data_IF_292688334531
#
_entry.id   IF_292688334531
#
_cell.length_a   1.000
_cell.length_b   1.000
_cell.length_c   1.000
_cell.angle_alpha   90.00
_cell.angle_beta   90.00
_cell.angle_gamma   90.00
#
_symmetry.space_group_name_H-M   'P 1'
#
loop_
_entity.id
_entity.type
_entity.pdbx_description
1 polymer ?
#
# COMPACT_ATOMS: atom_id res chain seq x y z
N UNK A 1 0.86 18.30 26.46
CA UNK A 1 -0.84 18.04 26.41
C UNK A 1 -1.29 17.82 25.15
N UNK A 2 -1.69 16.72 24.86
CA UNK A 2 -2.19 15.72 23.65
C UNK A 2 -3.75 16.33 24.01
N UNK A 3 -3.84 17.17 23.11
CA UNK A 3 -5.57 17.14 22.26
C UNK A 3 -5.86 15.99 21.32
N UNK A 4 -6.51 15.10 22.22
CA UNK A 4 -7.20 14.33 21.72
C UNK A 4 -8.41 14.45 21.06
N UNK A 5 -8.79 15.14 19.83
CA UNK A 5 -9.65 15.33 19.21
C UNK A 5 -10.55 14.01 18.58
N UNK A 6 -12.03 13.26 20.10
CA UNK A 6 -12.03 12.12 19.78
C UNK A 6 -13.16 12.25 18.83
N UNK A 7 -12.67 12.28 17.39
CA UNK A 7 -13.86 12.65 15.89
C UNK A 7 -14.22 10.63 16.15
N UNK A 8 -15.66 10.70 16.26
CA UNK A 8 -16.39 9.69 16.34
C UNK A 8 -16.26 8.95 15.02
N UNK A 9 -15.43 7.66 15.02
CA UNK A 9 -15.10 6.84 13.70
C UNK A 9 -16.80 6.43 13.37
N UNK A 10 -16.82 6.86 11.89
CA UNK A 10 -17.93 7.07 11.09
C UNK A 10 -17.69 6.08 9.81
N UNK A 11 -18.50 4.30 9.35
CA UNK A 11 -18.66 4.49 7.74
C UNK A 11 -19.55 4.68 6.73
N UNK A 12 -20.14 5.67 6.85
CA UNK A 12 -21.14 5.72 6.31
C UNK A 12 -21.03 7.22 5.17
N UNK A 13 -19.71 7.18 4.87
CA UNK A 13 -19.25 7.94 3.54
C UNK A 13 -19.90 7.92 2.52
N UNK A 14 -20.64 9.16 2.15
CA UNK A 14 -21.30 9.29 0.76
C UNK A 14 -20.10 9.47 -0.43
N UNK A 15 -20.51 9.89 -1.96
CA UNK A 15 -19.84 9.69 -3.08
C UNK A 15 -19.79 11.51 -2.78
N UNK A 16 -20.66 12.05 -2.87
CA UNK A 16 -20.20 13.95 -2.73
C UNK A 16 -19.42 14.19 -1.60
N UNK A 17 -19.20 13.74 -0.34
CA UNK A 17 -18.72 13.79 0.86
C UNK A 17 -17.17 13.92 0.26
N UNK A 18 -17.00 12.68 0.26
CA UNK A 18 -15.23 11.99 -0.59
C UNK A 18 -15.14 12.95 -1.66
N UNK A 19 -15.53 13.01 -2.51
CA UNK A 19 -15.28 14.69 -3.98
C UNK A 19 -15.05 15.78 -3.04
N UNK A 20 -15.71 16.19 -1.73
CA UNK A 20 -14.93 17.20 -1.33
C UNK A 20 -13.68 17.61 -1.00
N UNK A 21 -13.31 16.09 0.05
CA UNK A 21 -12.00 16.45 -0.09
C UNK A 21 -11.27 16.29 -1.48
N UNK A 22 -11.16 15.50 -2.21
CA UNK A 22 -10.31 15.69 -3.42
C UNK A 22 -10.01 17.03 -4.68
N UNK A 23 -11.22 18.04 -3.92
CA UNK A 23 -11.08 19.52 -4.37
C UNK A 23 -11.26 20.59 -3.45
N UNK A 24 -10.59 19.89 -1.84
CA UNK A 24 -9.94 20.70 -0.99
C UNK A 24 -8.54 21.33 -1.43
N UNK A 25 -8.43 22.78 -0.76
CA UNK A 25 -7.21 22.77 -1.24
C UNK A 25 -5.82 22.36 -0.76
N UNK A 26 -5.21 22.28 -0.96
CA UNK A 26 -4.31 21.06 -0.79
C UNK A 26 -3.21 20.58 0.36
N UNK A 27 -2.98 22.14 0.78
CA UNK A 27 -2.38 22.58 2.27
C UNK A 27 -3.39 22.11 3.30
N UNK A 28 -4.10 22.84 3.29
CA UNK A 28 -5.37 22.27 4.09
C UNK A 28 -5.89 20.92 4.16
N UNK A 29 -5.95 20.66 2.88
CA UNK A 29 -6.30 18.99 3.37
C UNK A 29 -4.94 17.87 4.17
N UNK A 30 -3.49 18.18 3.22
CA UNK A 30 -2.38 17.95 4.03
C UNK A 30 -2.68 18.29 5.27
N UNK A 31 -2.71 19.30 5.87
CA UNK A 31 -3.12 19.91 7.60
C UNK A 31 -3.85 18.88 8.05
N UNK A 32 -5.14 18.74 7.52
CA UNK A 32 -5.74 17.98 8.24
C UNK A 32 -5.83 16.69 8.24
N UNK A 33 -4.68 15.49 7.11
CA UNK A 33 -4.38 14.56 7.06
C UNK A 33 -3.79 13.57 8.33
N UNK A 34 -2.38 15.03 8.45
CA UNK A 34 -1.43 15.30 9.33
C UNK A 34 -2.01 14.66 10.77
N UNK A 35 -2.90 16.06 11.32
CA UNK A 35 -4.11 16.14 12.22
C UNK A 35 -4.75 14.89 12.60
N UNK A 36 -5.43 14.16 11.85
CA UNK A 36 -5.85 13.20 11.63
C UNK A 36 -4.81 11.75 12.62
N UNK A 37 -3.54 11.90 11.51
CA UNK A 37 -2.62 10.74 11.13
C UNK A 37 -2.21 10.70 12.91
N UNK A 38 -1.55 11.76 13.36
CA UNK A 38 -1.43 12.26 14.90
C UNK A 38 -2.29 11.97 16.04
N UNK A 39 -3.50 12.05 15.70
CA UNK A 39 -4.59 11.60 16.63
C UNK A 39 -4.48 9.56 17.10
N UNK A 40 -4.46 9.12 15.86
CA UNK A 40 -4.43 7.34 15.87
C UNK A 40 -3.28 6.90 15.55
N UNK A 41 -2.05 7.49 15.45
CA UNK A 41 -1.23 6.66 15.05
C UNK A 41 -0.02 7.26 15.89
N UNK A 42 1.32 6.63 16.11
CA UNK A 42 2.74 6.75 16.64
C UNK A 42 3.35 8.17 15.48
N UNK A 43 3.37 9.46 15.33
CA UNK A 43 3.57 10.09 14.52
C UNK A 43 4.65 10.00 13.54
N UNK A 44 6.06 9.72 14.28
CA UNK A 44 7.32 9.16 13.87
C UNK A 44 7.75 7.92 13.90
N UNK A 45 6.52 7.07 13.75
CA UNK A 45 6.90 5.55 13.57
C UNK A 45 6.68 4.94 11.99
N UNK A 46 7.13 4.14 11.46
CA UNK A 46 6.73 3.32 10.06
C UNK A 46 6.58 2.28 10.07
N UNK A 47 5.76 1.03 9.63
CA UNK A 47 5.86 -0.08 9.09
C UNK A 47 6.52 -0.33 8.05
N UNK A 48 7.49 -1.38 8.54
CA UNK A 48 8.18 -1.79 7.57
C UNK A 48 7.74 -3.29 6.61
N UNK A 49 8.17 -3.69 5.43
CA UNK A 49 7.22 -4.71 5.29
C UNK A 49 8.43 -5.10 4.39
N UNK A 50 8.32 -6.48 3.85
CA UNK A 50 9.62 -6.54 2.49
C UNK A 50 8.95 -8.01 2.17
N UNK A 51 8.58 -7.53 0.34
CA UNK A 51 7.56 -8.77 -0.40
C UNK A 51 8.94 -9.47 -1.47
N UNK A 52 8.44 -10.61 -1.44
CA UNK A 52 9.39 -10.79 -2.82
C UNK A 52 7.90 -11.81 -3.89
N UNK A 53 8.60 -11.63 -5.04
CA UNK A 53 7.83 -12.64 -6.28
C UNK A 53 8.33 -13.97 -6.31
N UNK A 54 7.08 -14.69 -5.90
CA UNK A 54 7.50 -16.34 -5.79
C UNK A 54 7.15 -16.61 -7.13
N UNK A 55 6.72 -16.33 -7.56
CA UNK A 55 6.24 -16.44 -9.36
C UNK A 55 6.63 -15.34 -10.31
N UNK A 56 7.03 -15.14 -11.24
CA UNK A 56 7.18 -13.83 -11.84
C UNK A 56 6.99 -14.07 -13.61
N UNK A 57 5.77 -13.00 -14.18
CA UNK A 57 5.32 -13.39 -15.22
C UNK A 57 4.05 -14.14 -15.83
N UNK A 58 3.95 -14.38 -16.97
CA UNK A 58 2.80 -14.90 -17.27
C UNK A 58 1.57 -15.11 -16.84
N UNK A 59 0.94 -13.64 -16.11
CA UNK A 59 -0.08 -13.59 -15.56
C UNK A 59 -1.34 -13.84 -16.31
N UNK A 60 -2.08 -14.55 -16.48
CA UNK A 60 -3.73 -14.62 -17.58
C UNK A 60 -4.41 -13.18 -17.38
N UNK A 61 -4.25 -12.27 -16.38
CA UNK A 61 -4.64 -11.05 -16.00
C UNK A 61 -4.51 -10.12 -17.09
N UNK A 62 -5.27 -9.29 -17.35
CA UNK A 62 -5.07 -8.48 -18.55
C UNK A 62 -5.30 -6.87 -17.74
N UNK A 63 -4.37 -6.68 -16.55
CA UNK A 63 -4.24 -5.35 -15.67
C UNK A 63 -3.92 -4.30 -16.72
N UNK A 64 -3.88 -3.39 -17.47
CA UNK A 64 -3.31 -2.36 -18.32
C UNK A 64 -1.95 -1.79 -17.28
N UNK A 65 -1.85 -1.56 -16.36
CA UNK A 65 -0.43 -1.19 -15.79
C UNK A 65 0.30 -2.02 -15.27
N UNK A 66 0.36 -3.62 -15.51
CA UNK A 66 0.97 -4.80 -14.88
C UNK A 66 1.81 -5.02 -16.25
N UNK A 67 3.29 -5.09 -15.14
CA UNK A 67 4.69 -5.34 -16.12
C UNK A 67 4.60 -7.17 -16.51
N UNK A 68 3.70 -7.96 -15.46
CA UNK A 68 3.38 -9.43 -15.46
C UNK A 68 2.46 -9.97 -15.99
N UNK A 69 1.49 -9.10 -16.97
CA UNK A 69 0.51 -9.65 -17.98
C UNK A 69 1.22 -10.38 -18.75
N UNK A 70 0.37 -11.76 -19.04
CA UNK A 70 1.00 -12.24 -20.44
C UNK A 70 0.44 -11.77 -21.55
N UNK A 71 -0.63 -10.48 -21.61
CA UNK A 71 -1.09 -9.75 -22.99
C UNK A 71 -0.27 -8.98 -23.31
N UNK A 72 0.89 -8.56 -22.69
CA UNK A 72 1.95 -7.20 -23.26
C UNK A 72 2.84 -7.76 -22.91
N UNK A 73 4.00 -7.41 -24.12
CA UNK A 73 5.69 -7.62 -24.37
C UNK A 73 6.05 -6.39 -23.30
N UNK A 74 6.55 -6.50 -22.17
CA UNK A 74 6.94 -5.61 -21.37
C UNK A 74 8.76 -6.09 -21.43
N UNK A 75 9.46 -6.91 -22.02
CA UNK A 75 10.69 -7.51 -21.61
C UNK A 75 10.95 -8.09 -20.06
N UNK A 76 9.82 -8.48 -19.52
CA UNK A 76 10.29 -8.98 -17.99
C UNK A 76 10.32 -10.75 -18.12
N UNK A 77 11.40 -10.90 -17.89
CA UNK A 77 11.89 -12.30 -17.79
C UNK A 77 10.92 -13.03 -17.00
N UNK A 78 10.41 -14.26 -17.48
CA UNK A 78 9.59 -15.27 -16.78
C UNK A 78 10.29 -16.18 -15.96
N UNK A 79 9.80 -16.32 -14.68
CA UNK A 79 10.69 -16.92 -13.45
C UNK A 79 9.41 -17.99 -13.45
N UNK A 80 9.53 -18.99 -12.92
CA UNK A 80 9.07 -20.47 -12.84
C UNK A 80 8.52 -19.79 -10.75
N UNK A 81 7.71 -21.16 -10.51
CA UNK A 81 7.59 -20.98 -8.97
C UNK A 81 8.67 -21.47 -8.09
N UNK A 82 9.03 -20.65 -7.49
CA UNK A 82 10.43 -20.48 -6.05
C UNK A 82 9.64 -22.01 -5.57
N UNK A 83 10.86 -22.47 -5.39
CA UNK A 83 10.47 -23.98 -3.88
C UNK A 83 10.38 -22.91 -2.86
N UNK A 84 9.66 -23.73 -2.20
CA UNK A 84 9.33 -22.96 -0.44
C UNK A 84 10.32 -23.18 0.18
N UNK A 85 11.29 -23.95 0.17
CA UNK A 85 12.77 -23.64 0.47
C UNK A 85 13.11 -22.30 0.54
N UNK A 86 13.61 -21.97 -0.47
CA UNK A 86 13.86 -20.86 -1.18
C UNK A 86 13.01 -19.62 -0.38
N UNK A 87 11.87 -19.78 -0.52
CA UNK A 87 10.87 -18.64 -0.02
C UNK A 87 10.96 -18.16 1.43
N UNK A 88 11.05 -19.66 2.16
CA UNK A 88 11.68 -19.92 3.26
C UNK A 88 12.87 -18.66 3.77
N UNK A 89 14.03 -19.05 3.37
CA UNK A 89 15.07 -18.65 3.06
C UNK A 89 15.25 -17.32 2.80
N UNK A 90 14.37 -16.64 2.55
CA UNK A 90 14.44 -14.99 2.02
C UNK A 90 13.57 -14.45 2.60
N UNK A 91 12.45 -15.16 3.40
CA UNK A 91 11.53 -14.51 4.14
C UNK A 91 13.07 -14.75 5.81
N UNK A 92 13.28 -15.61 5.92
CA UNK A 92 14.27 -15.53 7.23
C UNK A 92 15.15 -14.21 7.02
N UNK A 93 15.73 -14.10 5.62
CA UNK A 93 16.88 -12.71 5.76
C UNK A 93 16.36 -11.48 5.62
N UNK A 94 14.57 -11.49 5.05
CA UNK A 94 13.94 -10.16 5.42
C UNK A 94 13.76 -10.18 6.89
N UNK A 95 13.29 -11.05 7.36
CA UNK A 95 13.34 -10.82 9.13
C UNK A 95 14.79 -10.24 10.10
N UNK A 96 16.07 -10.69 9.42
CA UNK A 96 17.06 -10.22 10.37
C UNK A 96 17.50 -8.79 9.80
N UNK A 97 16.51 -8.49 8.82
CA UNK A 97 16.65 -6.33 8.96
C UNK A 97 16.08 -5.62 10.13
#
# INVERSE_FOLDING_TARGET
>A
MSASTTATLRHDWSLAEVKALFVQPFNDLLFQAQTVHRAHFDANRVQVSTLLSFKTGACPEDCKYCPQSGHYNTGLEKEKLMEVQKVLEEAARAKAI
#
